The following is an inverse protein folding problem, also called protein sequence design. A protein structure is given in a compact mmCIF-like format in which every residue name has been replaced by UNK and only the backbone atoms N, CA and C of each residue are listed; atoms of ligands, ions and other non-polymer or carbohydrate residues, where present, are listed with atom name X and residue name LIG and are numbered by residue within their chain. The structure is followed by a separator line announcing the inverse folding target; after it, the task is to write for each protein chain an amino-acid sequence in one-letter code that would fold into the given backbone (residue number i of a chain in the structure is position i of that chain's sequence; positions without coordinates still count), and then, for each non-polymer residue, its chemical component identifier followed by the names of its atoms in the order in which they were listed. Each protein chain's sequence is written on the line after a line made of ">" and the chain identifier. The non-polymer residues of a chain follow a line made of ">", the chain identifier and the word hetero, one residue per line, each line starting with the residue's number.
data_IF_196566976591
#
_entry.id   IF_196566976591
#
_cell.length_a   1.000
_cell.length_b   1.000
_cell.length_c   1.000
_cell.angle_alpha   90.00
_cell.angle_beta   90.00
_cell.angle_gamma   90.00
#
_symmetry.space_group_name_H-M   'P 1'
#
loop_
_entity.id
_entity.type
_entity.pdbx_description
1 polymer ?
#
# COMPACT_ATOMS: atom_id res chain seq x y z
N UNK A 1 7.55 13.78 54.67
CA UNK A 1 7.15 14.63 53.52
C UNK A 1 7.48 13.41 52.65
N UNK A 2 6.14 13.37 51.67
CA UNK A 2 5.72 12.61 50.29
C UNK A 2 6.83 12.98 49.21
N UNK A 3 7.50 13.17 48.87
CA UNK A 3 8.42 13.43 47.38
C UNK A 3 7.32 12.46 46.32
N UNK A 4 6.65 13.30 45.74
CA UNK A 4 5.41 13.04 44.74
C UNK A 4 6.48 13.42 43.58
N UNK A 5 7.58 12.41 42.91
CA UNK A 5 8.12 12.51 41.75
C UNK A 5 7.07 12.87 40.37
N UNK A 6 6.81 13.87 40.11
CA UNK A 6 6.51 13.90 38.68
C UNK A 6 7.29 13.68 37.72
N UNK A 7 7.23 12.85 37.21
CA UNK A 7 7.52 12.26 36.13
C UNK A 7 6.77 11.37 35.40
N UNK A 8 5.35 11.93 35.50
CA UNK A 8 4.23 11.26 34.76
C UNK A 8 4.75 11.32 32.80
N UNK A 9 5.59 10.30 32.65
CA UNK A 9 6.44 10.14 31.06
C UNK A 9 5.62 9.54 30.13
N UNK A 10 4.95 10.53 29.76
CA UNK A 10 3.99 10.09 28.68
C UNK A 10 4.46 11.01 27.55
N UNK A 11 5.77 12.28 28.11
CA UNK A 11 5.74 13.44 26.88
C UNK A 11 6.88 13.07 26.14
N UNK A 12 6.65 12.32 24.77
CA UNK A 12 7.96 12.12 23.50
C UNK A 12 8.69 12.97 23.95
N UNK A 13 10.17 12.39 23.76
CA UNK A 13 10.96 13.73 23.87
C UNK A 13 11.59 14.51 22.48
N UNK A 14 11.89 15.09 22.04
CA UNK A 14 11.64 15.78 20.61
C UNK A 14 12.68 14.98 19.64
N UNK A 15 13.78 14.14 20.01
CA UNK A 15 14.56 13.46 19.53
C UNK A 15 14.14 12.34 19.06
N UNK A 16 13.32 11.91 19.89
CA UNK A 16 12.63 10.62 19.74
C UNK A 16 11.88 10.86 18.33
N UNK A 17 10.74 11.54 18.95
CA UNK A 17 9.82 11.91 17.85
C UNK A 17 10.21 12.19 16.49
N UNK A 18 11.28 12.80 16.32
CA UNK A 18 12.47 13.10 15.40
C UNK A 18 12.91 11.76 14.60
N UNK A 19 13.78 10.68 15.31
CA UNK A 19 14.21 9.79 15.17
C UNK A 19 12.52 8.38 14.10
N UNK A 20 11.84 8.35 14.95
CA UNK A 20 10.66 7.88 14.47
C UNK A 20 10.03 8.55 13.03
N UNK A 21 9.96 9.99 13.18
CA UNK A 21 9.11 10.44 11.68
C UNK A 21 10.98 10.26 10.64
N UNK A 22 12.18 10.30 10.92
CA UNK A 22 12.66 9.49 9.77
C UNK A 22 13.09 8.27 9.42
N UNK A 23 12.79 7.11 10.24
CA UNK A 23 12.33 5.97 9.93
C UNK A 23 11.24 5.55 8.81
N UNK A 24 9.84 6.54 9.59
CA UNK A 24 8.63 6.44 8.44
C UNK A 24 8.88 7.42 6.90
N UNK A 25 9.86 8.24 6.94
CA UNK A 25 10.11 8.72 5.40
C UNK A 25 11.12 7.40 4.86
N UNK A 26 11.89 6.86 5.53
CA UNK A 26 13.05 5.54 4.54
C UNK A 26 12.05 4.69 4.23
N UNK A 27 11.19 4.25 4.88
CA UNK A 27 9.72 3.24 5.07
C UNK A 27 8.77 3.68 4.01
N UNK A 28 8.98 5.09 3.64
CA UNK A 28 7.93 5.92 2.38
C UNK A 28 8.66 5.97 1.14
N UNK A 29 9.87 5.89 0.85
CA UNK A 29 11.07 5.87 0.33
C UNK A 29 11.13 4.56 -0.60
N UNK A 30 10.78 3.51 0.30
CA UNK A 30 10.84 2.27 -0.13
C UNK A 30 9.22 1.89 -0.84
N UNK A 31 8.43 2.49 -0.08
CA UNK A 31 7.02 2.14 -0.56
C UNK A 31 7.01 2.56 -2.09
N UNK A 32 7.18 3.69 -2.53
CA UNK A 32 7.46 4.44 -3.73
C UNK A 32 8.16 3.84 -4.31
N UNK A 33 9.31 3.21 -4.21
CA UNK A 33 10.27 2.30 -5.19
C UNK A 33 9.44 1.19 -5.29
N UNK A 34 8.52 0.60 -4.53
CA UNK A 34 7.94 -0.69 -4.25
C UNK A 34 6.65 -0.44 -5.74
N UNK A 35 5.84 0.75 -5.38
CA UNK A 35 4.72 1.15 -5.66
C UNK A 35 4.89 1.01 -7.50
N UNK A 36 6.24 1.98 -7.68
CA UNK A 36 6.21 1.98 -9.42
C UNK A 36 6.79 0.91 -9.58
N UNK A 37 7.25 -0.17 -9.22
CA UNK A 37 7.73 -1.30 -9.53
C UNK A 37 6.38 -2.18 -9.70
N UNK A 38 5.38 -2.02 -8.77
CA UNK A 38 4.28 -2.56 -9.05
C UNK A 38 3.40 -2.24 -10.38
N UNK A 39 3.48 -0.93 -10.44
CA UNK A 39 2.98 -0.24 -11.87
C UNK A 39 3.27 -1.08 -13.56
N UNK A 40 4.92 -1.48 -13.57
CA UNK A 40 5.54 -1.78 -14.19
C UNK A 40 4.91 -3.21 -14.55
N UNK A 41 4.56 -4.23 -13.34
CA UNK A 41 3.93 -5.33 -13.59
C UNK A 41 2.46 -5.14 -13.82
N UNK A 42 1.58 -4.30 -13.46
CA UNK A 42 0.23 -3.59 -13.99
C UNK A 42 0.45 -3.30 -15.61
N UNK A 43 1.60 -2.60 -16.16
CA UNK A 43 1.36 -2.61 -17.66
C UNK A 43 1.51 -3.90 -17.89
N UNK A 44 2.40 -5.03 -18.06
CA UNK A 44 2.33 -5.89 -18.31
C UNK A 44 0.95 -6.63 -18.45
N UNK A 45 0.58 -7.01 -17.17
CA UNK A 45 -1.02 -7.81 -16.89
C UNK A 45 -1.85 -7.40 -17.58
N UNK A 46 -1.77 -5.41 -18.31
CA UNK A 46 -2.83 -4.81 -18.79
C UNK A 46 -2.81 -5.05 -20.25
N UNK A 47 -1.45 -5.38 -21.02
CA UNK A 47 -1.31 -6.33 -22.60
C UNK A 47 -1.31 -7.33 -22.04
N UNK A 48 -1.20 -8.38 -21.16
CA UNK A 48 -1.57 -9.44 -21.35
C UNK A 48 -3.25 -9.74 -21.78
N UNK A 49 -3.86 -9.11 -20.81
CA UNK A 49 -5.45 -8.80 -20.50
C UNK A 49 -5.83 -8.21 -22.17
N UNK A 50 -5.41 -7.42 -22.34
CA UNK A 50 -5.82 -6.88 -23.87
C UNK A 50 -5.47 -7.96 -24.77
N UNK A 51 -4.28 -8.51 -24.99
CA UNK A 51 -4.23 -9.68 -25.58
C UNK A 51 -5.16 -10.90 -25.78
N UNK A 52 -5.78 -11.27 -24.88
CA UNK A 52 -6.69 -12.29 -24.17
C UNK A 52 -8.08 -12.14 -24.52
N UNK A 53 -8.51 -10.57 -24.59
CA UNK A 53 -9.62 -10.12 -24.53
C UNK A 53 -10.36 -10.35 -23.08
N UNK A 54 -9.66 -10.24 -21.94
CA UNK A 54 -10.14 -10.03 -20.69
C UNK A 54 -10.27 -8.74 -19.88
N UNK A 55 -11.51 -8.48 -19.00
CA UNK A 55 -11.79 -7.65 -18.31
C UNK A 55 -10.88 -7.14 -17.19
N UNK A 56 -10.47 -5.77 -17.38
CA UNK A 56 -9.46 -5.10 -16.28
C UNK A 56 -9.84 -5.40 -14.90
N UNK A 57 -11.61 -5.20 -14.18
CA UNK A 57 -11.78 -5.75 -13.38
C UNK A 57 -11.38 -7.47 -13.28
N UNK A 58 -11.71 -8.05 -12.09
CA UNK A 58 -11.30 -9.49 -11.30
C UNK A 58 -11.23 -9.49 -9.99
N UNK A 59 -12.45 -9.50 -9.48
CA UNK A 59 -12.70 -9.61 -8.55
C UNK A 59 -11.63 -10.62 -7.54
N UNK A 60 -12.14 -12.07 -8.37
CA UNK A 60 -11.43 -13.49 -7.65
C UNK A 60 -9.96 -13.10 -7.86
N UNK A 61 -9.53 -12.28 -8.19
CA UNK A 61 -7.54 -12.14 -8.15
C UNK A 61 -7.88 -11.52 -7.28
N UNK A 62 -8.86 -9.67 -6.96
CA UNK A 62 -8.09 -9.46 -5.91
C UNK A 62 -8.54 -9.56 -4.55
N UNK A 63 -9.26 -10.79 -4.45
CA UNK A 63 -9.56 -11.22 -2.97
C UNK A 63 -8.61 -12.07 -2.88
N UNK A 64 -7.77 -12.97 -3.35
CA UNK A 64 -7.20 -13.32 -3.04
C UNK A 64 -5.76 -12.87 -3.65
N UNK A 65 -5.49 -11.66 -3.68
CA UNK A 65 -3.80 -10.72 -2.93
C UNK A 65 -4.80 -10.20 -1.79
N UNK A 66 -6.18 -9.90 -1.34
CA UNK A 66 -6.73 -9.58 0.31
C UNK A 66 -6.12 -10.10 1.48
N UNK A 67 -6.59 -11.51 0.70
CA UNK A 67 -6.28 -13.05 1.84
C UNK A 67 -5.20 -12.99 2.20
N UNK A 68 -4.23 -12.66 0.86
CA UNK A 68 -2.69 -12.91 1.20
C UNK A 68 -1.92 -12.02 1.56
N UNK A 69 -2.10 -10.89 1.84
CA UNK A 69 -1.64 -9.35 2.90
C UNK A 69 -2.06 -9.84 3.85
N UNK A 70 -3.13 -10.03 4.24
CA UNK A 70 -4.03 -10.36 5.66
C UNK A 70 -3.35 -11.56 6.17
N UNK A 71 -3.11 -12.54 5.66
CA UNK A 71 -2.60 -13.65 5.93
C UNK A 71 -0.83 -12.92 6.75
N UNK A 72 -0.25 -12.74 5.58
CA UNK A 72 1.34 -11.97 5.59
C UNK A 72 1.03 -10.93 6.90
N UNK A 73 -0.07 -10.26 7.49
CA UNK A 73 0.49 -9.44 8.62
C UNK A 73 0.14 -10.07 10.39
N UNK A 74 1.30 -10.44 10.83
CA UNK A 74 1.77 -10.56 11.99
C UNK A 74 0.62 -10.17 13.07
N UNK A 75 0.49 -9.00 12.82
CA UNK A 75 -0.40 -8.18 13.89
C UNK A 75 -1.50 -8.09 13.79
N UNK A 76 -2.39 -8.54 14.41
CA UNK A 76 -3.94 -8.41 14.32
C UNK A 76 -4.38 -7.17 14.59
N UNK A 77 -4.18 -6.21 14.92
CA UNK A 77 -4.73 -5.20 15.30
C UNK A 77 -4.61 -4.09 13.52
N UNK A 78 -3.29 -4.23 12.84
CA UNK A 78 -3.50 -3.26 11.51
C UNK A 78 -4.02 -4.65 10.72
N UNK A 79 -4.07 -5.30 10.65
CA UNK A 79 -4.55 -6.03 9.35
C UNK A 79 -5.96 -5.63 8.36
N UNK A 80 -6.48 -4.76 9.37
CA UNK A 80 -7.98 -4.42 8.63
C UNK A 80 -7.02 -2.95 7.82
N UNK A 81 -6.20 -2.09 8.56
CA UNK A 81 -5.62 -1.23 7.99
C UNK A 81 -4.93 -1.47 6.52
N UNK A 82 -3.90 -2.77 6.80
CA UNK A 82 -3.98 -3.37 5.90
C UNK A 82 -4.48 -3.63 4.57
N UNK A 83 -5.86 -4.34 4.92
CA UNK A 83 -6.67 -4.67 3.53
C UNK A 83 -6.80 -3.17 3.12
N UNK A 84 -7.50 -2.29 3.73
CA UNK A 84 -7.94 -0.75 3.31
C UNK A 84 -6.79 -0.65 2.36
N UNK A 85 -5.25 -0.47 2.22
CA UNK A 85 -4.40 0.11 1.97
C UNK A 85 -4.40 -0.65 0.81
N UNK A 86 -3.99 -1.85 0.64
CA UNK A 86 -4.10 -2.79 -0.39
C UNK A 86 -5.13 -2.70 -1.26
N UNK A 87 -6.78 -2.44 -0.78
CA UNK A 87 -7.75 -2.50 -1.72
C UNK A 87 -7.77 -0.94 -2.33
N UNK A 88 -7.21 0.18 -1.50
CA UNK A 88 -6.52 1.55 -2.63
C UNK A 88 -5.51 1.46 -3.55
N UNK A 89 -4.67 0.51 -3.41
CA UNK A 89 -3.79 0.05 -4.04
C UNK A 89 -3.83 -0.81 -5.61
N UNK A 90 -5.32 -1.39 -5.31
CA UNK A 90 -5.58 -2.18 -6.40
C UNK A 90 -6.50 -1.53 -7.61
N UNK A 91 -7.27 -0.58 -6.12
CA UNK A 91 -8.04 0.54 -7.31
C UNK A 91 -7.44 1.59 -7.67
N UNK A 92 -6.42 1.94 -7.82
CA UNK A 92 -4.93 2.84 -8.23
C UNK A 92 -4.92 1.70 -9.24
N UNK A 93 -4.28 0.63 -9.47
CA UNK A 93 -4.16 -0.17 -10.75
C UNK A 93 -5.05 -0.07 -11.71
N UNK A 94 -6.51 -0.32 -11.31
CA UNK A 94 -6.97 -0.10 -12.42
C UNK A 94 -7.63 0.91 -13.21
N UNK A 95 -7.34 1.74 -12.06
CA UNK A 95 -7.70 3.32 -12.91
C UNK A 95 -6.43 3.70 -14.09
N UNK A 96 -5.57 2.93 -13.72
CA UNK A 96 -4.40 2.96 -14.26
C UNK A 96 -4.53 2.45 -15.80
N UNK A 97 -4.94 0.57 -15.59
CA UNK A 97 -4.97 0.07 -16.48
C UNK A 97 -6.13 0.73 -17.49
N UNK A 98 -7.37 0.98 -17.09
CA UNK A 98 -8.19 2.11 -17.92
C UNK A 98 -7.37 2.96 -18.53
N UNK A 99 -6.60 3.75 -17.87
CA UNK A 99 -6.14 5.04 -19.03
C UNK A 99 -5.22 4.32 -19.93
N UNK A 100 -4.53 3.32 -19.36
CA UNK A 100 -3.73 2.86 -20.74
C UNK A 100 -4.10 2.18 -21.97
N UNK A 101 -5.69 1.46 -22.09
CA UNK A 101 -6.52 1.22 -22.59
C UNK A 101 -7.16 2.00 -23.31
N UNK A 102 -7.50 3.47 -22.75
CA UNK A 102 -8.01 4.31 -23.46
C UNK A 102 -6.94 5.09 -24.74
N UNK A 103 -5.58 5.50 -23.67
CA UNK A 103 -4.39 5.62 -24.56
C UNK A 103 -3.94 5.32 -25.61
N UNK A 104 -4.17 3.92 -25.48
CA UNK A 104 -3.62 3.01 -26.72
C UNK A 104 -5.06 3.06 -27.84
N UNK A 105 -6.02 3.15 -27.87
CA UNK A 105 -6.96 3.65 -28.68
C UNK A 105 -6.91 4.74 -29.41
N UNK A 106 -6.33 5.47 -29.23
CA UNK A 106 -5.84 7.11 -29.85
C UNK A 106 -4.87 7.16 -31.06
N UNK A 107 -3.97 5.96 -30.87
CA UNK A 107 -3.17 5.81 -31.72
C UNK A 107 -3.01 4.26 -32.85
#
# INVERSE_FOLDING_TARGET
>A
MMVTNENDSGAWQPSELTAARQQINDIDDEIVRLLARRFDAVTKVNAAKAAADLPIMDHGREDQVLNRVMANDSNPETRIYMRHIFETIMKNSRDYQDYLTKTKQIH
#
